data_IF_644436693132
#
_entry.id   IF_644436693132
#
_cell.length_a   1.000
_cell.length_b   1.000
_cell.length_c   1.000
_cell.angle_alpha   90.00
_cell.angle_beta   90.00
_cell.angle_gamma   90.00
#
_symmetry.space_group_name_H-M   'P 1'
#
loop_
_entity.id
_entity.type
_entity.pdbx_description
1 polymer ?
#
# COMPACT_ATOMS: atom_id res chain seq x y z
N UNK A 1 -9.25 8.49 9.15
CA UNK A 1 -8.74 7.23 8.98
C UNK A 1 -9.82 6.26 8.76
N UNK A 2 -9.34 6.16 7.71
CA UNK A 2 -10.59 5.01 6.68
C UNK A 2 -10.11 3.76 7.33
N UNK A 3 -11.05 2.84 7.86
CA UNK A 3 -10.72 1.63 8.20
C UNK A 3 -11.04 0.36 7.03
N UNK A 4 -10.14 0.63 5.55
CA UNK A 4 -11.00 -0.28 4.88
C UNK A 4 -11.09 -1.76 4.83
N UNK A 5 -11.45 -2.59 5.63
CA UNK A 5 -11.75 -3.58 5.88
C UNK A 5 -12.39 -4.53 4.31
N UNK A 6 -11.14 -4.96 3.58
CA UNK A 6 -11.09 -5.15 2.05
C UNK A 6 -11.02 -6.80 2.00
N UNK A 7 -12.34 -7.26 2.24
CA UNK A 7 -12.66 -8.92 1.94
C UNK A 7 -12.27 -9.40 0.17
N UNK A 8 -10.80 -10.02 -0.09
CA UNK A 8 -11.10 -10.21 -1.22
C UNK A 8 -11.39 -11.92 -1.41
N UNK A 9 -12.22 -12.30 -2.33
CA UNK A 9 -12.96 -13.64 -2.53
C UNK A 9 -11.82 -13.52 -3.70
N UNK A 10 -10.42 -14.74 -3.58
CA UNK A 10 -10.32 -14.72 -4.83
C UNK A 10 -10.58 -16.11 -5.27
N UNK A 11 -10.30 -16.86 -6.86
CA UNK A 11 -11.11 -17.64 -7.33
C UNK A 11 -10.32 -19.11 -7.13
N UNK A 12 -9.70 -19.20 -6.00
CA UNK A 12 -9.58 -20.65 -5.88
C UNK A 12 -10.36 -20.98 -3.94
N UNK A 13 -10.97 -22.12 -4.29
CA UNK A 13 -11.32 -22.86 -3.06
C UNK A 13 -10.53 -22.92 -2.14
N UNK A 14 -10.87 -22.01 -0.94
CA UNK A 14 -9.96 -22.71 0.29
C UNK A 14 -8.97 -21.08 0.24
N UNK A 15 -8.60 -20.26 0.20
CA UNK A 15 -7.61 -19.38 0.48
C UNK A 15 -8.60 -18.12 0.53
N UNK A 16 -8.81 -17.87 2.09
CA UNK A 16 -9.32 -16.69 2.06
C UNK A 16 -8.36 -15.59 2.88
N UNK A 17 -7.85 -15.07 1.76
CA UNK A 17 -6.61 -14.28 2.07
C UNK A 17 -6.95 -12.93 2.60
N UNK A 18 -7.75 -12.41 3.75
CA UNK A 18 -7.70 -11.55 4.60
C UNK A 18 -6.71 -10.83 4.94
N UNK A 19 -6.40 -9.83 4.34
CA UNK A 19 -4.87 -8.70 4.83
C UNK A 19 -5.70 -7.39 5.37
N UNK A 20 -5.51 -7.24 6.40
CA UNK A 20 -6.05 -5.58 7.14
C UNK A 20 -5.24 -4.79 6.91
N UNK A 21 -5.42 -3.72 5.92
CA UNK A 21 -4.33 -2.52 5.86
C UNK A 21 -4.82 -1.61 6.49
N UNK A 22 -3.96 -0.52 7.05
CA UNK A 22 -4.26 0.49 7.56
C UNK A 22 -3.32 1.41 6.73
N UNK A 23 -3.78 2.68 6.42
CA UNK A 23 -3.25 3.49 6.02
C UNK A 23 -2.96 4.95 5.85
N UNK A 24 -2.22 5.97 6.02
CA UNK A 24 -3.10 7.33 5.70
C UNK A 24 -2.25 7.50 4.62
N UNK A 25 -3.51 8.65 3.78
CA UNK A 25 -2.43 8.92 2.68
C UNK A 25 -2.49 10.93 2.75
N UNK A 26 -1.49 11.43 2.56
CA UNK A 26 -1.96 13.00 2.99
C UNK A 26 -0.80 13.56 1.63
N UNK A 27 -1.77 14.02 0.81
CA UNK A 27 -1.57 14.96 -0.14
C UNK A 27 -1.07 16.29 0.12
N UNK A 28 -0.05 16.98 -0.35
CA UNK A 28 0.69 18.50 -0.26
C UNK A 28 0.68 19.14 -1.63
N UNK A 29 0.73 20.70 -1.23
CA UNK A 29 1.24 21.68 -2.72
C UNK A 29 0.39 20.94 -3.77
N UNK A 30 -0.99 21.08 -3.85
CA UNK A 30 -2.20 21.26 -4.82
C UNK A 30 -1.76 19.80 -5.28
N UNK A 31 -1.58 19.21 -5.10
CA UNK A 31 -1.74 17.68 -5.60
C UNK A 31 -0.15 17.30 -5.99
N UNK A 32 0.72 18.10 -6.10
CA UNK A 32 2.30 18.22 -6.57
C UNK A 32 2.35 16.90 -5.69
N UNK A 33 2.81 16.64 -4.26
CA UNK A 33 3.15 15.71 -3.34
C UNK A 33 2.49 14.93 -2.77
N UNK A 34 2.56 13.76 -2.82
CA UNK A 34 1.47 12.91 -2.11
C UNK A 34 2.15 12.21 -1.45
N UNK A 35 2.00 11.17 0.12
CA UNK A 35 2.88 11.00 0.92
C UNK A 35 1.83 10.05 1.49
N UNK A 36 2.11 8.75 1.41
CA UNK A 36 1.25 7.68 1.66
C UNK A 36 1.80 6.91 3.06
N UNK A 37 1.65 6.59 3.49
CA UNK A 37 2.37 5.57 4.91
C UNK A 37 0.98 4.75 5.43
N UNK A 38 1.69 3.64 5.64
CA UNK A 38 0.61 2.45 5.85
C UNK A 38 1.00 1.04 6.72
N UNK A 39 0.36 0.08 7.08
CA UNK A 39 0.60 -0.60 7.82
C UNK A 39 -0.19 -1.89 7.14
N UNK A 40 0.20 -3.08 6.45
CA UNK A 40 -0.85 -4.28 6.89
C UNK A 40 -0.51 -5.44 7.84
N UNK A 41 -1.37 -6.60 7.65
CA UNK A 41 -1.11 -7.87 8.82
C UNK A 41 -2.29 -8.39 7.54
N UNK A 42 -0.90 -9.42 7.53
CA UNK A 42 -2.10 -10.71 7.20
C UNK A 42 -2.43 -11.33 8.12
N UNK A 43 -3.95 -11.10 8.31
CA UNK A 43 -4.85 -11.72 9.64
C UNK A 43 -4.78 -13.83 9.58
N UNK A 44 -4.54 -14.14 8.87
CA UNK A 44 -4.55 -15.52 8.13
C UNK A 44 -3.41 -16.18 8.57
N UNK A 45 -2.17 -15.18 9.02
CA UNK A 45 -1.10 -15.95 9.62
C UNK A 45 -1.07 -15.07 10.95
N UNK A 46 -1.30 -16.29 11.83
CA UNK A 46 -1.63 -15.75 13.43
C UNK A 46 -0.05 -15.15 13.65
N UNK A 47 0.77 -15.71 13.20
CA UNK A 47 2.08 -15.18 13.50
C UNK A 47 2.77 -13.62 12.76
N UNK A 48 2.50 -13.22 11.74
CA UNK A 48 2.62 -12.01 10.67
C UNK A 48 2.08 -10.56 11.88
N UNK A 49 3.41 -10.38 11.79
CA UNK A 49 3.45 -8.66 12.26
C UNK A 49 2.84 -7.76 11.33
N UNK A 50 2.94 -6.73 11.80
CA UNK A 50 2.28 -5.32 10.90
C UNK A 50 3.67 -4.80 10.01
N UNK A 51 3.12 -5.03 8.49
CA UNK A 51 4.18 -5.06 7.84
C UNK A 51 4.30 -3.39 7.55
N UNK A 52 5.24 -2.84 7.91
CA UNK A 52 5.22 -1.01 7.76
C UNK A 52 5.46 -0.41 6.13
N UNK A 53 4.65 0.03 5.42
CA UNK A 53 4.79 0.78 4.25
C UNK A 53 5.29 2.12 3.84
N UNK A 54 5.61 2.73 2.98
CA UNK A 54 5.45 4.22 3.02
C UNK A 54 5.66 4.39 1.48
N UNK A 55 4.96 5.46 1.10
CA UNK A 55 4.91 5.69 -0.18
C UNK A 55 5.20 7.42 -0.80
N UNK A 56 5.58 8.03 -1.48
CA UNK A 56 5.91 9.06 -2.63
C UNK A 56 5.29 9.16 -3.68
N UNK A 57 4.45 9.91 -4.29
CA UNK A 57 3.77 10.51 -5.01
C UNK A 57 4.38 11.75 -5.51
N UNK A 58 4.73 12.05 -6.75
CA UNK A 58 5.14 13.00 -7.45
C UNK A 58 4.14 13.88 -8.45
N UNK A 59 2.89 14.61 -8.61
CA UNK A 59 2.22 14.97 -9.72
C UNK A 59 2.96 16.03 -10.57
N UNK A 60 3.39 15.99 -11.56
CA UNK A 60 3.34 16.83 -12.29
C UNK A 60 2.62 16.90 -14.04
N UNK A 61 1.49 18.66 -13.49
CA UNK A 61 0.53 18.67 -14.58
C UNK A 61 0.09 17.48 -14.67
N UNK A 62 0.37 16.45 -16.19
CA UNK A 62 -0.02 15.62 -16.77
C UNK A 62 0.64 14.32 -16.01
N UNK A 63 1.91 14.66 -15.79
CA UNK A 63 2.70 13.38 -15.35
C UNK A 63 2.36 12.82 -14.22
N UNK A 64 2.34 11.72 -13.50
CA UNK A 64 2.39 11.03 -12.21
C UNK A 64 3.38 10.05 -11.95
N UNK A 65 3.79 10.19 -11.09
CA UNK A 65 4.83 8.59 -10.48
C UNK A 65 4.63 8.52 -9.06
N UNK A 66 4.38 8.10 -8.86
CA UNK A 66 4.30 6.81 -7.52
C UNK A 66 5.51 6.48 -7.20
N UNK A 67 6.25 6.27 -6.07
CA UNK A 67 6.92 4.87 -5.43
C UNK A 67 6.32 4.49 -4.14
N UNK A 68 6.13 3.22 -3.83
CA UNK A 68 6.31 3.28 -2.58
C UNK A 68 6.89 1.58 -2.16
N UNK A 69 6.98 1.32 -1.12
CA UNK A 69 8.02 0.56 -0.45
C UNK A 69 7.96 0.21 1.29
N UNK A 70 7.67 -1.21 1.27
CA UNK A 70 7.54 -1.73 2.52
C UNK A 70 8.53 -3.00 2.80
N UNK A 71 8.48 -3.19 4.05
CA UNK A 71 9.51 -4.17 4.79
C UNK A 71 9.30 -4.94 5.61
N UNK A 72 9.20 -6.09 5.55
CA UNK A 72 8.23 -7.51 6.14
C UNK A 72 9.42 -7.85 6.99
N UNK A 73 9.19 -7.52 8.35
CA UNK A 73 10.21 -7.96 9.79
C UNK A 73 9.94 -9.32 10.14
N UNK A 74 9.03 -10.01 9.38
CA UNK A 74 8.57 -11.17 9.69
C UNK A 74 9.88 -11.99 8.88
N UNK A 75 9.56 -11.81 7.67
CA UNK A 75 10.50 -12.67 6.45
C UNK A 75 11.26 -12.51 6.02
N UNK A 76 11.53 -11.38 6.07
CA UNK A 76 13.21 -10.77 5.78
C UNK A 76 12.94 -10.06 4.53
N UNK A 77 12.01 -9.37 4.23
CA UNK A 77 11.66 -9.19 2.79
C UNK A 77 11.23 -7.86 2.56
N UNK A 78 11.49 -7.32 1.61
CA UNK A 78 11.57 -5.95 0.75
C UNK A 78 10.86 -5.84 0.34
N UNK A 79 9.38 -5.09 -0.20
CA UNK A 79 8.48 -5.48 -1.34
C UNK A 79 8.81 -3.47 -2.14
N UNK A 80 8.76 -3.52 -3.03
CA UNK A 80 9.00 -1.95 -3.79
C UNK A 80 8.07 -1.95 -4.89
N UNK A 81 7.51 -0.97 -5.02
CA UNK A 81 6.23 -0.43 -6.48
C UNK A 81 6.38 0.67 -6.93
N UNK A 82 6.93 1.09 -8.47
CA UNK A 82 6.62 2.25 -8.66
C UNK A 82 5.24 2.08 -10.16
N UNK A 83 4.99 3.35 -9.85
CA UNK A 83 3.81 3.74 -10.98
C UNK A 83 4.01 4.95 -11.94
N UNK A 84 3.75 4.94 -13.14
CA UNK A 84 4.15 5.82 -13.69
C UNK A 84 2.84 5.93 -15.00
N UNK A 85 2.39 6.95 -14.71
CA UNK A 85 0.93 7.35 -15.43
C UNK A 85 1.62 8.75 -16.47
N UNK A 86 0.83 8.87 -17.40
CA UNK A 86 1.18 10.31 -18.27
C UNK A 86 -0.68 10.30 -19.05
N UNK A 87 -1.12 11.43 -18.25
CA UNK A 87 -2.30 12.04 -18.91
C UNK A 87 -2.65 12.77 -19.82
N UNK A 88 -2.89 12.74 -21.00
CA UNK A 88 -3.22 13.72 -22.20
C UNK A 88 -4.71 14.37 -22.62
#
# INVERSE_FOLDING_TARGET
ADMDITSNQTLVPGLKSQVLSLGMEQTVLSEFLSFRVGTYKNVQDAGSIFTPTAGLGIRIYSFRMDLAGGYDFDKGGAIASGALAWTF
#
